data_IF_832501790114
#
_entry.id   IF_832501790114
#
_cell.length_a   1.000
_cell.length_b   1.000
_cell.length_c   1.000
_cell.angle_alpha   90.00
_cell.angle_beta   90.00
_cell.angle_gamma   90.00
#
_symmetry.space_group_name_H-M   'P 1'
#
loop_
_entity.id
_entity.type
_entity.pdbx_description
1 polymer ?
#
# COMPACT_ATOMS: atom_id res chain seq x y z
N UNK A 1 -15.82 -12.34 13.35
CA UNK A 1 -15.91 -11.41 12.27
C UNK A 1 -15.02 -11.97 11.04
N UNK A 2 -15.16 -11.99 10.11
CA UNK A 2 -14.51 -12.95 9.19
C UNK A 2 -13.41 -11.80 8.39
N UNK A 3 -12.56 -12.38 8.42
CA UNK A 3 -11.25 -11.82 7.68
C UNK A 3 -10.82 -11.13 6.63
N UNK A 4 -10.95 -9.55 6.05
CA UNK A 4 -10.13 -9.64 4.62
C UNK A 4 -9.39 -9.51 4.26
N UNK A 5 -9.49 -10.27 3.38
CA UNK A 5 -7.93 -10.85 2.58
C UNK A 5 -8.26 -10.40 1.25
N UNK A 6 -7.25 -9.46 0.82
CA UNK A 6 -6.79 -8.78 -0.44
C UNK A 6 -5.60 -9.13 -0.89
N UNK A 7 -5.90 -9.75 -2.49
CA UNK A 7 -4.78 -10.29 -3.08
C UNK A 7 -4.58 -8.98 -4.53
N UNK A 8 -3.00 -8.73 -4.02
CA UNK A 8 -2.77 -7.51 -5.06
C UNK A 8 -2.01 -8.37 -5.82
N UNK A 9 -2.35 -7.69 -7.40
CA UNK A 9 -1.53 -8.65 -8.54
C UNK A 9 -1.84 -7.40 -9.36
N UNK A 10 -1.34 -8.19 -10.61
CA UNK A 10 -1.17 -7.02 -11.87
C UNK A 10 -0.06 -6.90 -12.61
N UNK A 11 0.22 -6.21 -13.58
CA UNK A 11 1.90 -6.36 -14.15
C UNK A 11 2.76 -5.68 -13.67
N UNK A 12 4.26 -6.36 -14.12
CA UNK A 12 5.20 -5.55 -12.96
C UNK A 12 5.88 -4.83 -12.99
N UNK A 13 5.65 -3.79 -12.62
CA UNK A 13 6.38 -2.25 -12.59
C UNK A 13 4.63 -1.16 -12.49
N UNK A 14 3.67 -2.00 -12.77
CA UNK A 14 2.42 -1.21 -11.96
C UNK A 14 2.09 -0.17 -10.82
N UNK A 15 3.36 -1.05 -9.72
CA UNK A 15 3.20 -0.52 -8.76
C UNK A 15 2.54 -0.99 -7.32
N UNK A 16 2.46 -1.94 -7.37
CA UNK A 16 2.19 -3.38 -6.47
C UNK A 16 2.96 -3.01 -4.94
N UNK A 17 4.30 -2.67 -4.88
CA UNK A 17 4.86 -2.16 -3.48
C UNK A 17 4.09 -1.24 -2.92
N UNK A 18 3.88 0.17 -3.81
CA UNK A 18 3.27 1.08 -3.55
C UNK A 18 1.82 0.85 -2.66
N UNK A 19 1.01 0.08 -3.65
CA UNK A 19 -0.50 -0.27 -3.33
C UNK A 19 -0.49 -0.91 -1.78
N UNK A 20 0.63 -2.17 -1.79
CA UNK A 20 0.76 -2.68 -0.06
C UNK A 20 1.58 -1.46 0.67
N UNK A 21 1.79 -0.56 0.49
CA UNK A 21 2.05 0.11 1.36
C UNK A 21 1.35 1.10 2.33
N UNK A 22 0.37 1.65 0.90
CA UNK A 22 -0.89 2.36 1.20
C UNK A 22 -1.89 1.30 1.94
N UNK A 23 -2.36 -0.03 1.62
CA UNK A 23 -2.83 -0.86 2.77
C UNK A 23 -2.18 -1.32 4.11
N UNK A 24 -1.16 -0.83 4.49
CA UNK A 24 -0.53 -1.14 5.59
C UNK A 24 -0.83 0.08 6.25
N UNK A 25 -0.57 1.47 5.91
CA UNK A 25 -1.03 2.85 6.26
C UNK A 25 -2.17 2.28 6.69
N UNK A 26 -3.39 1.59 6.22
CA UNK A 26 -4.87 1.38 6.49
C UNK A 26 -4.91 0.57 7.54
N UNK A 27 -3.74 -0.39 8.17
CA UNK A 27 -3.89 -1.55 9.43
C UNK A 27 -3.91 -2.35 8.30
N UNK A 28 -3.47 -2.99 7.39
CA UNK A 28 -3.42 -4.07 7.16
C UNK A 28 -2.52 -4.82 6.92
N UNK A 29 -2.14 -6.13 7.29
CA UNK A 29 -0.84 -6.70 7.79
C UNK A 29 -0.90 -7.28 6.17
N UNK A 30 0.61 -6.86 6.11
CA UNK A 30 0.95 -7.10 4.63
C UNK A 30 2.15 -8.02 4.34
N UNK A 31 2.16 -8.86 3.58
CA UNK A 31 2.33 -9.80 3.02
C UNK A 31 3.32 -9.72 1.08
N UNK A 32 4.55 -9.65 1.55
CA UNK A 32 5.01 -9.05 -0.22
C UNK A 32 5.44 -10.27 -1.09
N UNK A 33 5.27 -10.77 -1.91
CA UNK A 33 5.89 -12.31 -2.44
C UNK A 33 5.41 -13.25 -1.99
N UNK A 34 4.36 -13.65 -1.29
CA UNK A 34 4.29 -14.38 -0.52
C UNK A 34 4.21 -15.97 -1.40
N UNK A 35 4.96 -17.13 -1.12
CA UNK A 35 5.20 -17.86 -1.61
C UNK A 35 3.88 -18.97 -1.52
N UNK A 36 3.25 -19.65 -3.04
CA UNK A 36 2.37 -20.29 -2.90
C UNK A 36 2.41 -21.82 -1.80
N UNK A 37 3.59 -21.98 -1.98
CA UNK A 37 3.58 -23.66 -0.93
C UNK A 37 3.88 -23.21 0.61
N UNK A 38 3.62 -22.21 0.90
CA UNK A 38 2.65 -21.40 2.32
C UNK A 38 1.75 -21.72 2.80
N UNK A 39 0.82 -21.46 1.73
CA UNK A 39 -0.87 -21.08 1.51
C UNK A 39 -1.33 -21.78 2.94
N UNK A 40 -1.21 -23.38 2.89
CA UNK A 40 -1.57 -24.20 4.12
C UNK A 40 -1.17 -23.90 5.63
N UNK A 41 -0.25 -23.31 5.32
CA UNK A 41 0.42 -22.54 6.72
C UNK A 41 0.02 -21.26 7.12
N UNK A 42 -0.13 -20.30 5.91
CA UNK A 42 -1.40 -19.36 6.16
C UNK A 42 -2.54 -19.06 6.67
N UNK A 43 -3.18 -20.06 6.06
CA UNK A 43 -4.74 -20.02 6.89
C UNK A 43 -4.38 -20.65 8.31
N UNK A 44 -3.29 -21.42 8.90
CA UNK A 44 -3.06 -22.21 9.89
C UNK A 44 -3.00 -20.99 11.22
N UNK A 45 -2.18 -19.61 10.76
CA UNK A 45 -1.68 -18.40 10.90
C UNK A 45 -3.02 -17.82 11.47
N UNK A 46 -3.64 -17.40 10.13
CA UNK A 46 -4.98 -16.63 10.22
C UNK A 46 -5.80 -16.76 11.12
N UNK A 47 -5.99 -18.16 11.75
CA UNK A 47 -7.03 -19.02 12.39
C UNK A 47 -6.67 -18.65 13.76
N UNK A 48 -4.98 -18.76 14.03
CA UNK A 48 -5.14 -19.12 15.42
C UNK A 48 -4.80 -17.53 16.22
N UNK A 49 -5.10 -16.05 15.29
CA UNK A 49 -4.81 -14.95 15.70
C UNK A 49 -5.76 -13.91 15.00
N UNK A 50 -7.18 -14.52 14.95
CA UNK A 50 -8.10 -13.51 14.50
C UNK A 50 -7.72 -11.87 14.58
N UNK A 51 -7.69 -11.86 15.41
CA UNK A 51 -7.48 -10.44 16.57
C UNK A 51 -6.15 -9.59 15.48
N UNK A 52 -4.81 -9.92 15.31
CA UNK A 52 -3.46 -9.98 14.70
C UNK A 52 -3.83 -9.46 13.15
N UNK A 53 -4.95 -10.74 12.73
CA UNK A 53 -4.98 -10.83 11.21
C UNK A 53 -6.01 -11.00 10.36
N UNK A 54 -6.97 -9.72 11.18
CA UNK A 54 -8.39 -9.48 11.08
C UNK A 54 -8.01 -8.54 9.08
N UNK A 55 -7.47 -8.32 8.89
CA UNK A 55 -7.13 -7.72 7.61
C UNK A 55 -5.77 -7.99 7.00
N UNK A 56 -5.72 -8.75 5.96
CA UNK A 56 -4.42 -9.44 4.99
C UNK A 56 -4.59 -9.15 3.97
N UNK A 57 -3.23 -8.14 3.38
CA UNK A 57 -2.93 -7.94 2.16
C UNK A 57 -1.46 -8.79 1.53
N UNK A 58 -1.87 -9.67 0.54
CA UNK A 58 -0.51 -10.34 -0.13
C UNK A 58 -0.46 -10.13 -1.54
N UNK A 59 0.71 -9.72 -2.10
CA UNK A 59 1.07 -8.87 -3.05
C UNK A 59 1.42 -10.62 -4.11
N UNK A 60 0.79 -10.92 -5.06
CA UNK A 60 1.77 -12.21 -5.85
C UNK A 60 2.06 -11.98 -7.09
N UNK A 61 2.64 -12.61 -7.88
CA UNK A 61 2.73 -12.44 -9.43
C UNK A 61 1.88 -12.74 -10.15
N UNK A 62 1.78 -12.71 -11.24
CA UNK A 62 0.92 -13.17 -12.41
C UNK A 62 1.44 -14.81 -12.30
N UNK A 63 1.98 -14.97 -12.31
CA UNK A 63 2.73 -16.64 -12.54
C UNK A 63 1.67 -17.34 -11.60
N UNK A 64 2.04 -17.14 -10.15
CA UNK A 64 1.20 -17.63 -9.00
C UNK A 64 -0.28 -17.35 -8.67
N UNK A 65 -1.03 -16.58 -9.41
CA UNK A 65 -2.01 -15.91 -8.91
C UNK A 65 -3.03 -16.83 -9.12
N UNK A 66 -2.92 -17.46 -9.74
CA UNK A 66 -4.57 -18.49 -10.13
C UNK A 66 -4.25 -19.57 -9.01
N UNK A 67 -3.44 -20.05 -8.46
CA UNK A 67 -3.33 -21.05 -7.44
C UNK A 67 -3.38 -20.03 -5.97
N UNK A 68 -3.27 -18.94 -5.99
CA UNK A 68 -3.72 -17.84 -4.31
C UNK A 68 -5.47 -18.16 -4.89
N UNK A 69 -5.87 -17.66 -5.72
CA UNK A 69 -7.37 -17.38 -6.34
C UNK A 69 -8.08 -18.91 -5.72
N UNK A 70 -7.67 -20.19 -6.37
CA UNK A 70 -8.50 -21.35 -6.08
C UNK A 70 -8.11 -21.78 -4.86
N UNK A 71 -7.09 -21.55 -4.01
CA UNK A 71 -6.71 -21.66 -2.92
C UNK A 71 -8.18 -21.30 -1.98
N UNK A 72 -8.25 -20.08 -2.36
CA UNK A 72 -9.07 -19.15 -1.46
C UNK A 72 -10.72 -19.30 -1.69
N UNK A 73 -10.74 -19.89 -3.23
CA UNK A 73 -12.03 -20.02 -3.01
C UNK A 73 -12.63 -21.76 -2.66
N UNK A 74 -11.39 -22.51 -2.40
CA UNK A 74 -11.56 -23.79 -2.13
C UNK A 74 -12.13 -23.78 -0.84
N UNK A 75 -11.58 -23.13 0.34
CA UNK A 75 -11.54 -22.26 1.49
C UNK A 75 -12.92 -22.08 2.36
N UNK A 76 -13.37 -20.99 1.22
CA UNK A 76 -14.78 -20.57 1.51
C UNK A 76 -14.20 -19.29 1.89
N UNK A 77 -12.92 -18.11 1.66
CA UNK A 77 -12.89 -17.08 2.31
C UNK A 77 -13.23 -15.98 1.26
N UNK A 78 -13.22 -14.96 1.93
CA UNK A 78 -13.82 -13.13 1.26
C UNK A 78 -12.31 -13.03 0.89
N UNK A 79 -12.08 -13.07 -0.54
CA UNK A 79 -11.29 -13.05 -1.47
C UNK A 79 -11.67 -11.27 -2.14
N UNK A 80 -11.07 -9.74 -1.78
CA UNK A 80 -10.73 -9.05 -2.55
C UNK A 80 -9.73 -8.88 -3.36
N UNK A 81 -10.16 -8.40 -4.82
CA UNK A 81 -9.02 -8.54 -5.87
C UNK A 81 -8.48 -7.31 -6.36
N UNK A 82 -7.18 -6.57 -5.72
CA UNK A 82 -6.69 -5.45 -6.15
C UNK A 82 -5.72 -5.55 -7.86
N UNK A 83 -6.13 -5.27 -8.96
CA UNK A 83 -5.57 -5.43 -10.19
C UNK A 83 -4.82 -4.45 -10.26
N UNK A 84 -3.62 -4.48 -10.36
CA UNK A 84 -3.05 -3.26 -10.95
C UNK A 84 -2.43 -2.95 -12.19
N UNK A 85 -2.65 -2.01 -13.19
CA UNK A 85 -2.89 -2.42 -14.83
C UNK A 85 -1.91 -1.11 -14.78
N UNK A 86 -0.91 -0.90 -16.27
CA UNK A 86 -0.19 0.04 -16.41
C UNK A 86 -0.01 0.05 -18.07
N UNK A 87 0.32 0.81 -19.44
CA UNK A 87 0.56 0.69 -20.48
C UNK A 87 1.93 0.41 -20.28
N UNK A 88 1.84 -0.69 -21.62
CA UNK A 88 3.54 -1.30 -21.83
C UNK A 88 4.45 -0.11 -22.33
N UNK A 89 4.21 1.07 -22.67
CA UNK A 89 4.76 1.59 -22.78
C UNK A 89 5.68 2.61 -21.49
N UNK A 90 4.81 2.81 -20.84
CA UNK A 90 4.83 2.99 -19.91
C UNK A 90 5.89 2.14 -18.46
N UNK A 91 5.85 0.63 -18.73
CA UNK A 91 6.08 -0.01 -18.13
C UNK A 91 7.53 -0.10 -18.90
N UNK A 92 8.06 0.04 -19.72
CA UNK A 92 9.35 0.00 -20.23
C UNK A 92 10.02 1.38 -20.17
N UNK A 93 9.67 2.71 -19.30
CA UNK A 93 9.65 3.58 -19.14
C UNK A 93 10.43 3.30 -17.78
N UNK A 94 9.60 2.62 -16.81
CA UNK A 94 9.53 2.66 -15.33
C UNK A 94 10.71 1.40 -15.55
N UNK A 95 10.62 0.56 -15.90
CA UNK A 95 11.69 -0.54 -15.95
C UNK A 95 13.50 -0.01 -16.51
N UNK A 96 13.25 1.24 -17.58
CA UNK A 96 14.91 2.15 -17.45
C UNK A 96 15.51 2.43 -16.33
N UNK A 97 14.71 2.60 -15.33
CA UNK A 97 15.44 3.41 -14.19
C UNK A 97 14.95 2.06 -12.88
N UNK A 98 15.11 1.05 -12.93
CA UNK A 98 15.22 -0.26 -12.19
C UNK A 98 15.92 -0.81 -12.45
N UNK A 99 17.03 -1.46 -11.80
CA UNK A 99 17.77 -2.21 -11.78
C UNK A 99 17.52 -4.12 -11.51
N UNK A 100 15.81 -4.05 -11.24
CA UNK A 100 15.19 -5.56 -10.96
C UNK A 100 15.12 -5.92 -12.21
N UNK A 101 15.53 -7.12 -12.99
CA UNK A 101 15.05 -7.98 -13.86
C UNK A 101 13.48 -8.31 -13.58
N UNK A 102 12.37 -8.39 -14.83
CA UNK A 102 11.41 -8.70 -15.04
C UNK A 102 11.18 -10.21 -14.41
N UNK A 103 10.16 -10.55 -13.78
CA UNK A 103 9.92 -11.85 -13.48
C UNK A 103 9.65 -12.67 -14.45
N UNK A 104 9.38 -12.61 -15.23
CA UNK A 104 9.33 -13.72 -16.67
C UNK A 104 10.48 -13.76 -17.09
N UNK A 105 11.39 -12.94 -17.43
CA UNK A 105 13.01 -13.19 -17.52
C UNK A 105 13.56 -14.09 -16.27
N UNK A 106 13.04 -13.62 -15.83
CA UNK A 106 13.91 -14.57 -14.37
C UNK A 106 13.31 -15.51 -14.18
N UNK A 107 12.14 -16.45 -14.54
CA UNK A 107 11.42 -17.35 -14.76
C UNK A 107 11.61 -18.24 -15.93
N UNK A 108 12.63 -17.43 -16.87
CA UNK A 108 12.75 -17.67 -18.58
C UNK A 108 11.96 -18.49 -19.61
N UNK A 109 10.67 -17.41 -19.05
CA UNK A 109 9.67 -17.68 -20.12
C UNK A 109 9.59 -16.35 -20.99
N UNK A 110 10.22 -15.35 -20.89
CA UNK A 110 10.63 -14.47 -21.80
C UNK A 110 12.30 -13.95 -22.05
N UNK A 111 12.93 -13.52 -22.96
CA UNK A 111 14.37 -13.10 -23.66
C UNK A 111 14.49 -11.55 -23.17
N UNK A 112 13.59 -10.66 -23.63
CA UNK A 112 13.42 -9.52 -23.83
C UNK A 112 12.58 -8.27 -22.73
N UNK A 113 12.78 -7.36 -22.39
CA UNK A 113 12.14 -6.32 -21.54
C UNK A 113 10.55 -6.97 -22.55
N UNK A 114 10.33 -6.28 -23.79
CA UNK A 114 9.43 -6.20 -24.40
C UNK A 114 7.96 -7.33 -24.27
N UNK A 115 8.93 -8.78 -24.44
CA UNK A 115 8.68 -10.07 -24.94
C UNK A 115 8.22 -10.37 -23.58
N UNK A 116 8.77 -9.75 -22.09
CA UNK A 116 8.16 -10.09 -21.15
C UNK A 116 7.14 -9.49 -20.38
N UNK A 117 6.86 -8.15 -21.27
CA UNK A 117 5.42 -7.20 -20.68
C UNK A 117 4.12 -8.29 -21.49
N UNK A 118 4.51 -8.71 -22.42
CA UNK A 118 3.74 -9.31 -23.62
C UNK A 118 3.26 -10.49 -22.70
N UNK A 119 4.19 -11.69 -22.80
CA UNK A 119 3.95 -12.70 -21.73
C UNK A 119 3.14 -12.38 -20.40
N UNK A 120 3.50 -11.91 -19.73
CA UNK A 120 2.83 -11.51 -18.06
C UNK A 120 1.44 -10.83 -18.20
N UNK A 121 1.08 -10.15 -19.75
CA UNK A 121 -0.20 -9.47 -19.78
C UNK A 121 -1.17 -10.68 -20.72
N UNK A 122 -0.62 -11.78 -21.36
CA UNK A 122 -1.42 -12.65 -21.98
C UNK A 122 -1.69 -14.00 -20.08
N UNK A 123 -0.89 -13.92 -19.75
CA UNK A 123 -0.77 -14.10 -18.31
C UNK A 123 -2.01 -13.51 -17.55
N UNK A 124 -2.32 -12.54 -17.54
CA UNK A 124 -2.99 -12.05 -16.92
C UNK A 124 -4.75 -11.47 -17.41
N UNK A 125 -4.29 -11.25 -18.85
CA UNK A 125 -5.82 -11.04 -19.47
C UNK A 125 -7.00 -12.34 -19.64
N UNK A 126 -6.73 -13.62 -18.94
CA UNK A 126 -6.89 -14.72 -19.06
C UNK A 126 -7.90 -14.51 -17.50
N UNK A 127 -7.46 -14.08 -16.57
CA UNK A 127 -7.56 -13.77 -15.26
C UNK A 127 -8.52 -12.59 -14.93
N UNK A 128 -8.55 -11.50 -15.82
CA UNK A 128 -9.55 -10.60 -15.66
C UNK A 128 -10.96 -10.82 -16.14
N UNK A 129 -10.90 -11.97 -16.88
CA UNK A 129 -12.85 -11.90 -17.10
C UNK A 129 -13.60 -12.79 -16.34
N UNK A 130 -13.20 -13.22 -14.90
CA UNK A 130 -14.19 -14.25 -13.97
C UNK A 130 -14.27 -13.82 -12.39
N UNK A 131 -13.75 -12.67 -11.88
CA UNK A 131 -14.50 -11.84 -10.67
C UNK A 131 -14.65 -10.84 -10.60
N UNK A 132 -15.92 -11.09 -9.74
CA UNK A 132 -17.16 -9.73 -9.56
C UNK A 132 -16.39 -8.98 -8.31
N UNK A 133 -15.37 -9.57 -7.57
CA UNK A 133 -14.45 -8.68 -6.40
C UNK A 133 -13.81 -7.88 -6.84
N UNK A 134 -13.08 -8.03 -7.66
CA UNK A 134 -11.80 -7.37 -8.57
C UNK A 134 -12.01 -5.57 -8.78
N UNK A 135 -11.33 -4.99 -8.11
CA UNK A 135 -10.96 -3.34 -8.12
C UNK A 135 -9.44 -3.56 -9.08
N UNK A 136 -9.79 -2.79 -10.26
CA UNK A 136 -9.43 -2.24 -11.41
C UNK A 136 -8.56 -0.89 -11.49
N UNK A 137 -7.40 -0.65 -11.42
CA UNK A 137 -6.65 0.64 -11.32
C UNK A 137 -5.42 0.16 -12.43
N UNK A 138 -6.06 1.32 -13.21
CA UNK A 138 -4.99 1.60 -14.51
C UNK A 138 -4.27 2.98 -14.02
N UNK A 139 -2.44 2.55 -13.82
CA UNK A 139 -1.22 3.37 -13.17
C UNK A 139 -0.29 4.16 -14.39
N UNK A 140 -0.62 4.17 -15.54
CA UNK A 140 -0.13 4.35 -16.76
C UNK A 140 0.35 5.72 -16.35
N UNK A 141 -0.91 6.83 -15.88
CA UNK A 141 -0.33 8.12 -15.79
C UNK A 141 -0.85 8.48 -14.37
N UNK A 142 -0.33 7.88 -13.21
CA UNK A 142 -0.08 8.24 -11.66
C UNK A 142 0.80 8.11 -11.22
N UNK A 143 1.15 9.06 -10.47
CA UNK A 143 2.19 8.94 -9.62
C UNK A 143 1.95 8.05 -8.62
N UNK A 144 2.89 7.57 -7.58
CA UNK A 144 2.80 7.00 -6.60
C UNK A 144 2.07 7.40 -5.27
N UNK A 145 2.42 9.16 -5.69
CA UNK A 145 1.04 9.22 -4.09
C UNK A 145 -0.18 9.02 -4.61
N UNK A 146 -0.83 9.35 -5.78
CA UNK A 146 -1.83 9.03 -6.53
C UNK A 146 -2.51 8.40 -6.65
N UNK A 147 -1.89 7.18 -6.68
CA UNK A 147 -2.06 5.50 -6.93
C UNK A 147 -2.13 5.36 -5.18
N UNK A 148 -1.58 5.53 -4.22
CA UNK A 148 -1.81 5.58 -2.94
C UNK A 148 -3.55 6.11 -2.32
N UNK A 149 -3.41 7.38 -2.67
CA UNK A 149 -4.80 8.00 -2.46
C UNK A 149 -5.98 7.10 -2.87
N UNK A 150 -5.84 6.78 -4.26
CA UNK A 150 -6.68 6.11 -4.78
C UNK A 150 -7.29 4.41 -4.00
N UNK A 151 -6.14 4.21 -3.59
CA UNK A 151 -5.80 2.16 -2.86
C UNK A 151 -6.70 3.10 -1.35
N UNK A 152 -6.21 4.07 -1.03
CA UNK A 152 -6.53 4.61 0.48
C UNK A 152 -8.51 4.60 0.56
N UNK A 153 -8.31 5.71 -0.50
CA UNK A 153 -9.97 5.71 -0.76
C UNK A 153 -10.99 4.73 -1.21
N UNK A 154 -10.69 3.58 -1.88
CA UNK A 154 -11.20 2.26 -2.67
C UNK A 154 -11.04 1.32 -1.03
N UNK A 155 -10.30 1.09 -0.36
CA UNK A 155 -9.93 0.47 0.84
C UNK A 155 -10.73 0.67 2.52
N UNK A 156 -10.46 2.27 2.61
CA UNK A 156 -10.94 3.20 3.80
C UNK A 156 -12.47 2.28 4.01
N UNK A 157 -12.47 1.81 5.36
CA UNK A 157 -13.99 1.53 5.75
C UNK A 157 -14.79 2.88 5.76
N UNK A 158 -16.06 2.36 5.90
CA UNK A 158 -16.66 4.29 5.94
C UNK A 158 -16.99 4.41 7.83
N UNK A 159 -15.98 3.94 8.50
CA UNK A 159 -15.44 4.20 10.19
C UNK A 159 -14.42 5.48 9.62
N UNK A 160 -14.92 6.55 9.55
CA UNK A 160 -14.04 7.56 10.13
C UNK A 160 -12.62 7.77 9.71
N UNK A 161 -12.25 8.36 8.19
CA UNK A 161 -11.31 9.15 8.56
C UNK A 161 -11.10 9.99 9.58
N UNK A 162 -10.13 9.45 10.60
CA UNK A 162 -9.87 10.56 11.33
C UNK A 162 -8.54 11.51 10.98
N UNK A 163 -8.79 12.63 10.31
CA UNK A 163 -7.33 13.65 10.35
C UNK A 163 -6.81 14.08 11.34
N UNK A 164 -5.62 13.46 11.72
CA UNK A 164 -4.96 13.46 12.50
C UNK A 164 -3.93 14.73 12.32
N UNK A 165 -4.08 15.89 13.38
CA UNK A 165 -3.13 16.96 13.27
C UNK A 165 -2.40 16.63 14.67
N UNK A 166 -1.20 17.07 14.66
CA UNK A 166 -0.53 16.97 15.72
C UNK A 166 0.46 18.21 15.91
N UNK A 167 -0.25 18.91 17.09
CA UNK A 167 0.51 20.28 17.34
C UNK A 167 1.77 20.00 18.07
N UNK A 168 2.98 20.72 17.87
CA UNK A 168 3.82 20.29 18.38
C UNK A 168 5.15 21.48 18.73
N UNK A 169 4.66 22.18 19.97
CA UNK A 169 5.69 23.16 20.62
C UNK A 169 7.19 22.86 20.22
N UNK A 170 7.99 24.09 19.96
CA UNK A 170 9.88 23.76 19.92
C UNK A 170 9.95 24.99 20.14
N UNK A 171 11.57 25.06 20.97
CA UNK A 171 12.24 26.17 20.92
C UNK A 171 13.35 25.99 19.87
N UNK A 172 13.75 26.87 19.25
CA UNK A 172 14.66 26.89 18.02
C UNK A 172 16.19 26.89 18.48
N UNK A 173 16.26 26.42 20.11
CA UNK A 173 17.49 26.34 20.57
C UNK A 173 18.19 25.10 19.86
N UNK A 174 17.14 24.17 19.81
CA UNK A 174 17.47 22.48 19.60
C UNK A 174 17.39 22.08 17.65
N UNK A 175 17.11 23.11 17.42
CA UNK A 175 16.64 22.86 15.54
C UNK A 175 14.49 22.89 15.09
N UNK A 176 15.08 22.65 14.28
CA UNK A 176 13.52 22.66 13.92
C UNK A 176 13.10 21.27 14.18
N UNK A 177 11.93 20.29 14.65
CA UNK A 177 11.27 19.43 14.39
C UNK A 177 11.46 18.28 12.91
N UNK A 178 12.55 17.42 12.77
CA UNK A 178 12.41 17.30 11.18
C UNK A 178 11.28 16.28 10.88
N UNK A 179 10.33 15.67 11.75
CA UNK A 179 9.17 15.30 10.99
C UNK A 179 8.31 16.51 11.35
N UNK A 180 8.10 17.58 11.08
CA UNK A 180 7.37 18.68 10.50
C UNK A 180 6.79 18.92 9.44
N UNK A 181 6.06 18.97 9.34
CA UNK A 181 4.86 18.85 7.45
C UNK A 181 4.94 20.75 7.40
N UNK A 182 5.15 21.34 8.56
CA UNK A 182 4.27 22.67 8.47
C UNK A 182 4.93 23.19 9.67
N UNK A 183 6.50 24.40 9.79
CA UNK A 183 6.71 25.76 11.10
C UNK A 183 5.84 26.70 10.87
N UNK A 184 5.04 27.02 11.86
CA UNK A 184 4.39 28.44 12.12
C UNK A 184 5.52 28.76 13.43
N UNK A 185 6.23 30.14 12.80
CA UNK A 185 7.08 31.16 13.60
C UNK A 185 6.10 31.82 14.75
N UNK A 186 6.20 32.14 15.82
CA UNK A 186 5.06 32.37 16.48
C UNK A 186 5.42 33.90 17.31
N UNK A 187 7.45 34.15 16.93
CA UNK A 187 8.53 34.62 17.77
C UNK A 187 7.93 36.04 17.89
N UNK A 188 6.63 36.40 16.70
CA UNK A 188 5.95 37.83 16.67
C UNK A 188 5.15 38.27 17.47
N UNK A 189 4.83 37.51 18.27
CA UNK A 189 3.84 37.31 19.92
C UNK A 189 4.65 38.17 20.81
N UNK A 190 4.21 39.27 21.64
CA UNK A 190 4.69 39.58 22.73
C UNK A 190 5.21 38.17 23.58
N UNK A 191 6.26 38.62 24.32
CA UNK A 191 6.84 37.20 24.90
C UNK A 191 6.54 37.47 26.45
N UNK A 192 5.49 36.47 26.60
CA UNK A 192 5.09 36.07 28.18
C UNK A 192 5.88 36.80 29.19
N UNK A 193 6.91 36.49 29.38
CA UNK A 193 8.12 37.07 29.96
C UNK A 193 8.20 38.24 30.48
N UNK A 194 7.94 38.93 29.76
CA UNK A 194 7.93 40.56 30.12
C UNK A 194 6.93 41.14 30.59
N UNK A 195 5.51 40.32 30.27
CA UNK A 195 4.74 40.95 30.97
C UNK A 195 4.15 40.31 32.71
N UNK A 196 4.33 41.40 33.42
CA UNK A 196 4.28 41.33 34.78
C UNK A 196 3.23 39.84 35.53
N UNK A 197 2.19 39.85 34.72
CA UNK A 197 0.71 39.14 35.24
C UNK A 197 0.96 37.73 34.48
N UNK A 198 2.14 37.64 33.38
CA UNK A 198 2.66 36.48 33.09
C UNK A 198 3.35 35.29 32.81
N UNK A 199 4.66 36.36 33.54
CA UNK A 199 5.58 36.08 33.80
C UNK A 199 6.10 34.83 34.59
N UNK A 200 5.38 34.62 35.55
CA UNK A 200 5.18 33.23 36.87
C UNK A 200 4.31 31.98 36.38
N UNK A 201 3.51 32.20 35.15
CA UNK A 201 2.40 31.36 34.77
C UNK A 201 2.93 30.32 33.88
N UNK A 202 2.63 29.16 33.39
CA UNK A 202 2.81 28.42 32.71
C UNK A 202 1.49 28.31 31.94
N UNK A 203 1.76 27.99 30.31
CA UNK A 203 0.86 27.76 29.10
C UNK A 203 -0.85 26.90 29.55
N UNK A 204 -0.87 26.37 30.98
CA UNK A 204 -1.47 25.69 31.16
C UNK A 204 -2.61 26.27 32.41
N UNK A 205 -2.36 27.61 32.68
CA UNK A 205 -3.10 28.80 33.60
C UNK A 205 -3.35 29.67 33.04
N UNK A 206 -4.76 29.59 33.79
CA UNK A 206 -6.00 30.99 33.03
C UNK A 206 -5.75 32.21 33.84
#
# INVERSE_FOLDING_TARGET
MENKIVLVTGMSGAGKSSAMNALEDLGYYCMDNFPKELLDNLEDLLRKDESHYKNVALSVSAIDYQAFVSYFENINRDLQILFLDCSDEELLLRYRFTRRQHPMIVNHLATTLEDAIEVERDFLDHLQENSQNTIHIDTTKLSTSALASRVLHRFKSAKRSVFTVTFQSFGFKHGVPLDADMVIDVRFLPNPFYDPLLRDKTGNQK
#
